data_IF_938486575345
#
_entry.id   IF_938486575345
#
_cell.length_a   1.000
_cell.length_b   1.000
_cell.length_c   1.000
_cell.angle_alpha   90.00
_cell.angle_beta   90.00
_cell.angle_gamma   90.00
#
_symmetry.space_group_name_H-M   'P 1'
#
loop_
_entity.id
_entity.type
_entity.pdbx_description
1 polymer ?
#
# COMPACT_ATOMS: atom_id res chain seq x y z
N UNK A 1 -40.59 32.08 33.98
CA UNK A 1 -38.99 32.33 33.76
C UNK A 1 -38.71 31.14 33.74
N UNK A 2 -38.05 30.92 32.11
CA UNK A 2 -37.80 29.85 31.59
C UNK A 2 -36.61 29.10 32.72
N UNK A 3 -36.68 28.53 33.30
CA UNK A 3 -35.80 27.54 33.83
C UNK A 3 -35.17 26.43 33.34
N UNK A 4 -34.38 26.23 32.08
CA UNK A 4 -33.83 25.38 31.15
C UNK A 4 -31.80 25.05 31.42
N UNK A 5 -32.19 24.48 32.57
CA UNK A 5 -30.24 23.69 33.18
C UNK A 5 -31.57 22.90 33.96
N UNK A 6 -31.17 21.56 33.68
CA UNK A 6 -30.12 20.89 33.30
C UNK A 6 -30.44 19.15 32.28
N UNK A 7 -29.97 19.58 31.21
CA UNK A 7 -29.92 18.81 30.31
C UNK A 7 -28.69 18.33 29.75
N UNK A 8 -27.12 18.71 29.98
CA UNK A 8 -25.83 18.52 29.49
C UNK A 8 -25.29 17.11 30.17
N UNK A 9 -26.19 16.38 30.16
CA UNK A 9 -25.50 15.00 30.54
C UNK A 9 -24.92 15.11 29.48
N UNK A 10 -23.42 14.93 30.37
CA UNK A 10 -22.08 14.04 29.54
C UNK A 10 -21.99 13.43 28.74
N UNK A 11 -22.04 13.66 27.46
CA UNK A 11 -21.22 12.85 26.13
C UNK A 11 -20.15 12.05 26.84
N UNK A 12 -20.61 11.35 26.93
CA UNK A 12 -19.43 9.67 26.64
C UNK A 12 -18.78 9.87 26.00
N UNK A 13 -16.79 10.09 26.33
CA UNK A 13 -16.14 10.12 25.09
C UNK A 13 -16.35 8.83 24.33
N UNK A 14 -17.10 8.52 23.42
CA UNK A 14 -17.16 7.59 22.29
C UNK A 14 -15.98 7.83 21.54
N UNK A 15 -15.11 6.77 22.54
CA UNK A 15 -13.86 6.79 21.88
C UNK A 15 -14.09 5.89 20.67
N UNK A 16 -13.44 6.86 19.49
CA UNK A 16 -13.76 6.63 18.28
C UNK A 16 -12.08 5.48 17.90
N UNK A 17 -12.25 4.51 18.44
CA UNK A 17 -11.12 3.48 18.31
C UNK A 17 -11.44 3.30 16.66
N UNK A 18 -11.06 3.58 15.96
CA UNK A 18 -10.79 3.96 14.57
C UNK A 18 -10.10 2.27 14.04
N UNK A 19 -10.98 1.40 13.13
CA UNK A 19 -10.61 -0.31 13.37
C UNK A 19 -9.13 -0.21 12.44
N UNK A 20 -8.47 -0.73 13.91
CA UNK A 20 -7.48 -0.62 13.39
C UNK A 20 -7.00 -2.22 12.88
N UNK A 21 -7.77 -2.92 12.61
CA UNK A 21 -8.03 -4.63 11.99
C UNK A 21 -7.64 -4.63 10.53
N UNK A 22 -7.81 -3.28 9.70
CA UNK A 22 -7.61 -3.43 8.18
C UNK A 22 -5.88 -3.08 8.26
N UNK A 23 -5.73 -2.20 9.07
CA UNK A 23 -3.72 -1.98 9.10
C UNK A 23 -3.12 -3.32 9.79
N UNK A 24 -3.95 -4.00 10.56
CA UNK A 24 -2.67 -4.81 11.46
C UNK A 24 -2.83 -6.32 10.27
N UNK A 25 -3.96 -6.42 9.34
CA UNK A 25 -4.35 -7.41 8.40
C UNK A 25 -3.26 -6.99 7.20
N UNK A 26 -3.17 -5.90 6.97
CA UNK A 26 -2.22 -5.54 5.74
C UNK A 26 -0.68 -5.44 5.99
N UNK A 27 -0.16 -5.39 7.42
CA UNK A 27 0.84 -5.27 8.28
C UNK A 27 1.42 -6.52 8.53
N UNK A 28 0.23 -7.74 8.40
CA UNK A 28 0.84 -9.07 8.42
C UNK A 28 0.38 -9.69 7.21
N UNK A 29 0.25 -9.28 6.32
CA UNK A 29 0.05 -9.51 4.53
C UNK A 29 1.19 -9.28 4.05
N UNK A 30 2.28 -7.78 4.70
CA UNK A 30 3.60 -7.32 4.04
C UNK A 30 4.50 -8.18 4.57
N UNK A 31 4.23 -8.70 5.94
CA UNK A 31 5.61 -9.69 6.71
C UNK A 31 5.66 -10.62 5.68
N UNK A 32 4.19 -11.49 5.57
CA UNK A 32 4.19 -12.93 4.94
C UNK A 32 5.32 -12.67 3.24
N UNK A 33 4.87 -11.45 2.74
CA UNK A 33 5.03 -11.59 1.55
C UNK A 33 6.90 -10.94 1.27
N UNK A 34 7.40 -10.23 2.72
CA UNK A 34 9.01 -9.82 2.51
C UNK A 34 9.45 -11.07 3.20
N UNK A 35 9.10 -12.03 4.53
CA UNK A 35 9.55 -13.60 4.39
C UNK A 35 9.69 -14.13 3.24
N UNK A 36 8.63 -14.52 2.31
CA UNK A 36 9.05 -15.19 0.82
C UNK A 36 9.55 -14.49 0.22
N UNK A 37 9.80 -13.12 0.31
CA UNK A 37 10.95 -12.31 -0.91
C UNK A 37 12.64 -12.96 -0.12
N UNK A 38 12.70 -12.55 0.89
CA UNK A 38 13.78 -13.28 1.79
C UNK A 38 14.36 -14.66 1.60
N UNK A 39 13.62 -15.67 1.52
CA UNK A 39 13.54 -17.46 1.37
C UNK A 39 14.23 -17.51 -0.31
N UNK A 40 13.30 -16.89 -0.95
CA UNK A 40 13.72 -16.74 -2.56
C UNK A 40 15.07 -16.37 -2.80
N UNK A 41 15.36 -15.32 -2.16
CA UNK A 41 16.69 -14.96 -2.03
C UNK A 41 17.88 -15.28 -1.44
N UNK A 42 17.76 -15.81 -0.48
CA UNK A 42 18.50 -16.84 0.32
C UNK A 42 18.44 -18.35 -0.33
N UNK A 43 17.54 -19.10 -0.33
CA UNK A 43 17.50 -20.40 -1.10
C UNK A 43 17.23 -20.55 -2.54
N UNK A 44 16.97 -19.13 -3.28
CA UNK A 44 17.03 -19.59 -4.35
C UNK A 44 18.20 -19.03 -5.47
N UNK A 45 19.02 -19.33 -4.82
CA UNK A 45 20.62 -18.96 -5.65
C UNK A 45 21.27 -19.57 -6.52
N UNK A 46 20.04 -20.98 -6.97
CA UNK A 46 21.51 -21.38 -8.39
C UNK A 46 20.81 -21.05 -9.48
N UNK A 47 19.85 -19.94 -9.59
CA UNK A 47 19.35 -19.38 -10.65
C UNK A 47 19.14 -18.28 -10.74
N UNK A 48 20.26 -17.34 -11.21
CA UNK A 48 20.32 -16.11 -10.50
C UNK A 48 19.18 -15.05 -11.62
N UNK A 49 19.08 -15.58 -12.87
CA UNK A 49 17.84 -14.86 -13.89
C UNK A 49 16.94 -14.80 -13.33
N UNK A 50 16.44 -16.24 -12.61
CA UNK A 50 15.21 -16.78 -12.54
C UNK A 50 14.62 -16.22 -10.90
N UNK A 51 15.75 -15.94 -10.29
CA UNK A 51 15.33 -15.25 -8.54
C UNK A 51 15.46 -13.70 -8.88
N UNK A 52 15.92 -13.06 -9.62
CA UNK A 52 15.51 -11.88 -10.17
C UNK A 52 14.48 -11.48 -10.75
N UNK A 53 13.27 -12.36 -11.48
CA UNK A 53 12.23 -12.33 -11.74
C UNK A 53 11.13 -12.29 -10.92
N UNK A 54 11.37 -14.01 -10.33
CA UNK A 54 10.42 -13.81 -8.90
C UNK A 54 10.51 -12.91 -8.07
N UNK A 55 11.78 -12.51 -7.55
CA UNK A 55 11.94 -11.14 -6.87
C UNK A 55 10.92 -9.67 -7.42
N UNK A 56 11.12 -9.59 -8.75
CA UNK A 56 10.68 -8.20 -9.32
C UNK A 56 8.83 -8.58 -9.19
N UNK A 57 8.02 -9.70 -9.54
CA UNK A 57 7.00 -10.10 -8.74
C UNK A 57 6.47 -9.76 -7.81
N UNK A 58 7.24 -10.40 -6.92
CA UNK A 58 6.71 -10.43 -5.65
C UNK A 58 6.98 -8.70 -4.77
N UNK A 59 8.04 -8.68 -5.38
CA UNK A 59 8.05 -6.62 -5.01
C UNK A 59 6.70 -6.14 -5.79
N UNK A 60 6.13 -6.27 -6.52
CA UNK A 60 5.40 -5.97 -7.47
C UNK A 60 3.56 -6.59 -6.54
N UNK A 61 3.58 -7.50 -5.87
CA UNK A 61 2.64 -7.68 -5.50
C UNK A 61 2.49 -6.98 -3.84
N UNK A 62 3.67 -6.86 -3.58
CA UNK A 62 3.96 -5.92 -2.59
C UNK A 62 3.31 -4.67 -2.46
N UNK A 63 3.53 -3.81 -3.55
CA UNK A 63 3.45 -2.50 -3.89
C UNK A 63 2.02 -2.41 -3.84
N UNK A 64 1.13 -3.25 -4.89
CA UNK A 64 -0.58 -3.19 -5.04
C UNK A 64 -1.03 -3.58 -3.67
N UNK A 65 -0.78 -4.53 -2.91
CA UNK A 65 -1.16 -4.11 -1.42
C UNK A 65 -1.07 -3.04 -0.80
N UNK A 66 -0.23 -2.91 -0.47
CA UNK A 66 0.18 -1.39 -0.06
C UNK A 66 -0.60 -0.39 -0.70
N UNK A 67 -0.69 -0.24 -1.71
CA UNK A 67 -1.41 1.12 -2.15
C UNK A 67 -3.45 0.28 -2.34
N UNK A 68 -3.33 -0.77 -2.23
CA UNK A 68 -5.11 -0.86 -2.32
C UNK A 68 -5.37 -0.70 -0.81
N UNK A 69 -4.58 -1.57 0.34
CA UNK A 69 -4.88 -1.47 1.71
C UNK A 69 -4.28 -0.01 2.55
N UNK A 70 -3.20 0.39 2.40
CA UNK A 70 -2.77 2.06 3.05
C UNK A 70 -3.08 2.93 2.23
N UNK A 71 -3.27 3.14 1.31
CA UNK A 71 -3.39 4.42 0.47
C UNK A 71 -5.01 4.88 0.52
N UNK A 72 -5.80 3.89 1.30
CA UNK A 72 -7.50 4.02 1.59
C UNK A 72 -7.97 3.97 -0.10
N UNK A 73 -7.28 3.32 -1.06
CA UNK A 73 -8.09 3.55 -1.95
C UNK A 73 -9.33 2.78 -2.31
N UNK A 74 -9.47 1.93 -1.30
CA UNK A 74 -10.42 1.00 -1.51
C UNK A 74 -12.00 1.70 -0.29
N UNK A 75 -11.80 3.04 0.09
CA UNK A 75 -12.71 3.20 0.62
C UNK A 75 -12.64 4.84 0.71
N UNK A 76 -11.82 5.47 -0.15
CA UNK A 76 -11.59 6.50 -0.36
C UNK A 76 -12.41 7.25 -2.21
N UNK A 77 -12.92 8.38 -1.90
CA UNK A 77 -13.68 8.58 -3.31
C UNK A 77 -12.81 8.04 -4.60
N UNK A 78 -13.00 7.79 -5.76
CA UNK A 78 -12.33 6.96 -6.75
C UNK A 78 -11.16 8.37 -7.42
N UNK A 79 -11.60 9.15 -6.91
CA UNK A 79 -10.41 10.50 -6.86
C UNK A 79 -8.69 10.41 -6.98
N UNK A 80 -9.00 9.67 -5.84
CA UNK A 80 -7.71 9.10 -5.45
C UNK A 80 -6.89 7.69 -6.00
N UNK A 81 -8.13 7.10 -6.27
CA UNK A 81 -7.54 5.99 -7.49
C UNK A 81 -6.76 6.33 -8.58
N UNK A 82 -7.38 7.52 -9.53
CA UNK A 82 -7.10 8.39 -10.38
C UNK A 82 -6.21 8.90 -10.21
N UNK A 83 -5.84 9.90 -9.27
CA UNK A 83 -4.24 10.46 -8.92
C UNK A 83 -3.13 9.86 -9.34
N UNK A 84 -3.58 8.77 -7.88
CA UNK A 84 -2.25 7.54 -8.01
C UNK A 84 -2.23 7.13 -9.05
N UNK A 85 -3.00 6.52 -10.25
CA UNK A 85 -3.12 5.87 -11.44
C UNK A 85 -1.94 6.57 -12.50
N UNK A 86 -2.49 8.16 -12.85
CA UNK A 86 -1.84 9.04 -13.28
C UNK A 86 -0.37 9.39 -12.63
N UNK A 87 0.02 9.49 -11.84
CA UNK A 87 1.35 9.52 -11.24
C UNK A 87 2.20 8.03 -11.42
N UNK A 88 1.73 6.86 -11.57
CA UNK A 88 2.03 5.75 -11.72
C UNK A 88 2.29 6.02 -13.11
N UNK A 89 1.89 6.27 -14.53
CA UNK A 89 1.91 6.02 -15.70
C UNK A 89 2.91 7.55 -15.85
N UNK A 90 2.81 8.42 -15.46
CA UNK A 90 4.11 9.56 -15.71
C UNK A 90 5.13 8.92 -15.23
N UNK A 91 5.41 8.42 -14.07
CA UNK A 91 6.44 7.44 -12.98
C UNK A 91 6.93 6.53 -14.47
N UNK A 92 5.89 5.42 -14.90
CA UNK A 92 6.74 4.79 -15.82
C UNK A 92 6.92 5.17 -17.31
N UNK A 93 6.15 6.51 -17.84
CA UNK A 93 6.88 6.99 -19.19
C UNK A 93 8.09 7.53 -18.82
N UNK A 94 8.37 8.33 -17.52
CA UNK A 94 9.90 8.93 -17.32
C UNK A 94 11.03 7.40 -17.46
N UNK A 95 10.54 6.55 -17.06
CA UNK A 95 11.72 5.19 -16.68
C UNK A 95 11.24 4.66 -18.13
N UNK A 96 10.77 4.50 -18.97
CA UNK A 96 10.36 3.75 -19.82
C UNK A 96 11.65 5.08 -21.29
N UNK A 97 11.40 6.48 -20.86
CA UNK A 97 12.38 7.70 -21.65
C UNK A 97 13.62 7.15 -21.49
N UNK A 98 13.89 6.98 -20.10
CA UNK A 98 15.04 7.14 -19.98
C UNK A 98 15.73 5.83 -20.45
N UNK A 99 15.47 4.48 -19.76
CA UNK A 99 15.56 3.24 -20.20
C UNK A 99 15.81 2.81 -21.53
N UNK A 100 14.96 3.77 -23.12
CA UNK A 100 15.53 3.94 -24.07
C UNK A 100 16.54 4.82 -24.12
N UNK A 101 16.83 6.27 -23.87
CA UNK A 101 17.73 6.71 -23.48
C UNK A 101 19.41 5.88 -23.16
N UNK A 102 19.34 5.08 -22.55
CA UNK A 102 20.12 4.42 -21.84
C UNK A 102 20.91 3.11 -22.61
N UNK A 103 19.86 2.50 -23.29
CA UNK A 103 19.97 1.62 -24.26
C UNK A 103 20.54 2.27 -25.36
N UNK A 104 20.00 3.12 -26.07
CA UNK A 104 20.54 3.83 -26.99
C UNK A 104 22.26 4.39 -26.91
N UNK A 105 22.84 4.35 -26.05
CA UNK A 105 24.23 5.26 -25.62
C UNK A 105 25.14 4.12 -25.50
#
# INVERSE_FOLDING_TARGET
>A
MKNHSDDHAEKAHETHIVSYKDHFSTLAALLLLTVLTVSISVFGANLRTLTVATAMLIATVKVIVVAYYFMHLKFDKKIYTWLVLIVVVLFASFLILTSIEYLNR
#
